data_IF_462225104981
#
_entry.id   IF_462225104981
#
_cell.length_a   1.000
_cell.length_b   1.000
_cell.length_c   1.000
_cell.angle_alpha   90.00
_cell.angle_beta   90.00
_cell.angle_gamma   90.00
#
_symmetry.space_group_name_H-M   'P 1'
#
loop_
_entity.id
_entity.type
_entity.pdbx_description
1 polymer ?
#
# COMPACT_ATOMS: atom_id res chain seq x y z
N UNK A 1 -29.83 -22.58 -5.75
CA UNK A 1 -28.89 -21.44 -5.57
C UNK A 1 -27.51 -21.94 -6.35
N UNK A 2 -26.63 -20.80 -7.09
CA UNK A 2 -25.43 -21.37 -7.05
C UNK A 2 -24.56 -20.66 -6.54
N UNK A 3 -23.17 -20.48 -6.38
CA UNK A 3 -22.22 -19.66 -6.28
C UNK A 3 -21.33 -19.58 -7.24
N UNK A 4 -20.61 -18.32 -7.13
CA UNK A 4 -19.92 -17.44 -8.54
C UNK A 4 -18.92 -16.67 -7.47
N UNK A 5 -17.65 -16.75 -8.04
CA UNK A 5 -16.71 -16.03 -7.63
C UNK A 5 -16.58 -14.65 -8.71
N UNK A 6 -17.35 -14.74 -9.77
CA UNK A 6 -17.00 -13.54 -10.43
C UNK A 6 -18.93 -13.27 -10.81
N UNK A 7 -18.69 -12.22 -10.77
CA UNK A 7 -20.24 -11.32 -11.18
C UNK A 7 -20.78 -11.67 -12.66
N UNK A 8 -19.98 -11.74 -13.27
CA UNK A 8 -19.82 -11.83 -14.93
C UNK A 8 -19.87 -13.44 -15.45
N UNK A 9 -18.89 -14.37 -14.83
CA UNK A 9 -18.75 -15.58 -14.87
C UNK A 9 -19.43 -16.72 -14.35
N UNK A 10 -18.92 -17.92 -14.83
CA UNK A 10 -19.36 -19.22 -14.20
C UNK A 10 -18.35 -19.78 -13.30
N UNK A 11 -17.42 -18.82 -13.29
CA UNK A 11 -15.95 -19.08 -12.60
C UNK A 11 -16.42 -19.33 -11.04
N UNK A 12 -15.44 -20.45 -10.66
CA UNK A 12 -15.81 -20.93 -8.99
C UNK A 12 -14.54 -21.17 -8.51
N UNK A 13 -13.35 -20.28 -8.88
CA UNK A 13 -12.41 -20.68 -8.29
C UNK A 13 -11.74 -19.32 -8.09
N UNK A 14 -10.89 -18.79 -7.04
CA UNK A 14 -9.91 -17.79 -6.74
C UNK A 14 -8.90 -17.77 -6.07
N UNK A 15 -7.70 -16.89 -6.75
CA UNK A 15 -6.56 -16.70 -5.57
C UNK A 15 -6.24 -15.76 -5.19
N UNK A 16 -6.07 -15.74 -3.53
CA UNK A 16 -5.83 -14.74 -3.09
C UNK A 16 -4.72 -14.81 -1.65
N UNK A 17 -4.26 -13.39 -1.29
CA UNK A 17 -3.15 -13.53 -0.43
C UNK A 17 -3.48 -13.55 0.92
N UNK A 18 -2.92 -14.56 2.18
CA UNK A 18 -3.08 -14.26 3.34
C UNK A 18 -2.20 -13.09 4.54
N UNK A 19 -2.75 -11.83 2.79
CA UNK A 19 -2.41 -10.61 4.01
C UNK A 19 -3.08 -10.13 5.13
N UNK A 20 -4.75 -10.56 5.64
CA UNK A 20 -5.06 -9.84 6.44
C UNK A 20 -6.04 -8.75 6.11
N UNK A 21 -5.65 -8.14 4.59
CA UNK A 21 -6.87 -7.43 4.34
C UNK A 21 -7.55 -7.98 3.32
N UNK A 22 -7.21 -8.36 2.20
CA UNK A 22 -7.26 -8.58 0.91
C UNK A 22 -8.64 -10.01 1.28
N UNK A 23 -10.05 -8.78 0.48
CA UNK A 23 -11.47 -9.79 0.42
C UNK A 23 -11.74 -10.46 -1.16
N UNK A 24 -12.36 -11.92 -0.52
CA UNK A 24 -12.57 -12.51 -1.58
C UNK A 24 -13.97 -11.99 -1.68
N UNK A 25 -14.66 -11.90 -2.71
CA UNK A 25 -15.93 -11.50 -3.09
C UNK A 25 -16.80 -13.35 -3.57
N UNK A 26 -18.04 -12.85 -2.83
CA UNK A 26 -18.69 -14.14 -3.15
C UNK A 26 -20.03 -13.20 -3.54
N UNK A 27 -20.76 -14.43 -4.80
CA UNK A 27 -22.04 -13.95 -5.07
C UNK A 27 -23.03 -15.06 -5.23
N UNK A 28 -23.72 -14.85 -4.38
CA UNK A 28 -24.79 -15.75 -4.31
C UNK A 28 -25.78 -15.88 -5.41
N UNK A 29 -26.19 -16.52 -6.08
CA UNK A 29 -27.16 -16.85 -7.17
C UNK A 29 -28.94 -17.00 -6.62
N UNK A 30 -29.66 -16.49 -6.71
CA UNK A 30 -31.01 -16.76 -6.03
C UNK A 30 -31.95 -16.68 -7.43
N UNK A 31 -32.67 -17.74 -7.34
CA UNK A 31 -34.21 -17.58 -7.99
C UNK A 31 -35.05 -17.20 -7.61
N UNK A 32 -35.75 -16.01 -8.30
CA UNK A 32 -36.84 -15.43 -7.77
C UNK A 32 -37.92 -15.07 -8.54
N UNK A 33 -39.40 -15.04 -7.91
CA UNK A 33 -40.95 -15.50 -8.75
C UNK A 33 -41.21 -13.76 -9.11
N UNK A 34 -40.83 -12.53 -8.46
CA UNK A 34 -41.05 -11.32 -9.44
C UNK A 34 -42.29 -10.81 -8.16
N UNK A 35 -42.35 -11.01 -6.41
CA UNK A 35 -43.17 -10.20 -5.34
C UNK A 35 -42.09 -9.38 -4.93
N UNK A 36 -41.01 -9.09 -4.62
CA UNK A 36 -40.09 -8.66 -4.05
C UNK A 36 -38.93 -7.71 -4.76
N UNK A 37 -38.64 -6.62 -4.63
CA UNK A 37 -37.39 -5.32 -5.10
C UNK A 37 -36.46 -6.18 -5.04
N UNK A 38 -35.23 -6.14 -6.16
CA UNK A 38 -34.16 -6.52 -6.09
C UNK A 38 -33.13 -6.34 -4.86
N UNK A 39 -33.36 -4.96 -4.49
CA UNK A 39 -32.96 -4.39 -2.87
C UNK A 39 -33.42 -5.47 -1.60
N UNK A 40 -34.49 -5.93 -1.51
CA UNK A 40 -35.16 -6.68 -0.66
C UNK A 40 -34.29 -8.03 -0.50
N UNK A 41 -34.68 -8.44 -1.58
CA UNK A 41 -33.42 -10.07 -1.88
C UNK A 41 -32.10 -9.77 -1.91
N UNK A 42 -31.13 -8.64 -2.31
CA UNK A 42 -29.94 -8.67 -1.72
C UNK A 42 -29.93 -8.35 -0.36
N UNK A 43 -30.59 -7.73 -0.07
CA UNK A 43 -30.75 -7.33 1.55
C UNK A 43 -30.93 -8.89 2.30
N UNK A 44 -32.34 -8.96 1.77
CA UNK A 44 -32.20 -10.54 2.72
C UNK A 44 -31.57 -11.77 2.51
N UNK A 45 -30.91 -11.81 1.14
CA UNK A 45 -29.47 -12.99 0.88
C UNK A 45 -28.25 -12.47 1.90
N UNK A 46 -27.83 -11.42 2.24
CA UNK A 46 -26.99 -10.72 2.99
C UNK A 46 -26.70 -11.71 4.42
N UNK A 47 -28.43 -10.59 4.91
CA UNK A 47 -28.76 -11.39 5.98
C UNK A 47 -29.32 -12.99 6.37
N UNK A 48 -29.32 -13.14 5.88
CA UNK A 48 -29.72 -15.06 5.80
C UNK A 48 -28.70 -16.14 4.99
N UNK A 49 -28.16 -15.83 4.36
CA UNK A 49 -27.14 -16.87 3.82
C UNK A 49 -26.15 -17.22 5.00
N UNK A 50 -25.40 -18.30 4.63
CA UNK A 50 -24.76 -19.13 5.74
C UNK A 50 -23.82 -19.88 4.64
N UNK A 51 -22.37 -19.66 4.73
CA UNK A 51 -21.47 -19.91 4.30
C UNK A 51 -20.74 -20.94 5.10
N UNK A 52 -20.66 -22.56 4.27
CA UNK A 52 -19.74 -23.31 4.99
C UNK A 52 -18.61 -24.09 4.02
N UNK A 53 -17.59 -24.02 5.04
CA UNK A 53 -16.47 -25.12 4.47
C UNK A 53 -16.52 -26.26 4.37
N UNK A 54 -15.95 -26.53 3.42
CA UNK A 54 -16.31 -28.59 3.29
C UNK A 54 -14.78 -28.88 4.00
N UNK A 55 -13.79 -28.45 3.96
CA UNK A 55 -12.35 -28.59 4.47
C UNK A 55 -12.21 -28.74 6.06
N UNK A 56 -12.99 -30.61 6.42
CA UNK A 56 -13.17 -31.16 7.59
C UNK A 56 -11.91 -30.42 8.17
N UNK A 57 -11.76 -29.53 9.79
CA UNK A 57 -10.80 -29.32 10.34
C UNK A 57 -10.45 -28.09 10.34
N UNK A 58 -11.00 -27.40 9.66
CA UNK A 58 -10.71 -25.68 9.04
C UNK A 58 -11.06 -24.91 10.35
N UNK A 59 -10.54 -24.58 11.08
CA UNK A 59 -10.71 -23.79 12.41
C UNK A 59 -10.15 -22.18 11.68
N UNK A 60 -10.14 -21.68 10.62
CA UNK A 60 -9.84 -20.54 10.23
C UNK A 60 -11.28 -19.62 10.16
N UNK A 61 -11.57 -18.78 10.64
CA UNK A 61 -12.73 -18.18 10.26
C UNK A 61 -12.61 -16.63 9.93
N UNK A 62 -13.35 -16.99 9.17
CA UNK A 62 -13.17 -15.46 7.88
C UNK A 62 -13.94 -14.35 8.15
N UNK A 63 -13.94 -13.01 9.21
CA UNK A 63 -14.16 -11.98 8.75
C UNK A 63 -15.57 -11.42 7.48
N UNK A 64 -16.88 -11.69 8.32
CA UNK A 64 -17.96 -11.66 6.90
C UNK A 64 -17.87 -9.56 6.56
N UNK A 65 -18.04 -8.68 5.57
CA UNK A 65 -18.64 -7.64 5.28
C UNK A 65 -19.37 -7.26 3.87
N UNK A 66 -20.69 -7.12 4.59
CA UNK A 66 -21.26 -6.27 3.00
C UNK A 66 -20.47 -5.13 2.31
N UNK A 67 -19.74 -4.90 2.71
CA UNK A 67 -18.82 -3.64 2.08
C UNK A 67 -17.65 -4.17 1.79
N UNK A 68 -17.25 -3.59 0.63
CA UNK A 68 -15.92 -3.75 0.10
C UNK A 68 -14.61 -2.62 0.96
N UNK A 69 -13.53 -3.11 0.92
CA UNK A 69 -12.14 -2.16 2.08
C UNK A 69 -11.97 -1.30 0.75
N UNK A 70 -12.47 -1.32 -0.88
CA UNK A 70 -11.54 -0.34 -1.45
C UNK A 70 -9.93 -0.73 -1.96
N UNK A 71 -9.72 -1.66 -1.77
CA UNK A 71 -8.01 -2.36 -2.14
C UNK A 71 -8.47 -3.04 -3.63
N UNK A 72 -7.63 -3.01 -4.20
CA UNK A 72 -7.46 -4.05 -5.58
C UNK A 72 -7.98 -5.37 -5.28
N UNK A 73 -8.90 -5.91 -5.34
CA UNK A 73 -9.27 -7.71 -5.23
C UNK A 73 -9.71 -8.53 -6.29
N UNK A 74 -10.04 -9.58 -6.04
CA UNK A 74 -10.33 -10.55 -7.32
C UNK A 74 -11.41 -10.14 -8.27
N UNK A 75 -12.33 -9.01 -7.78
CA UNK A 75 -12.98 -8.40 -9.06
C UNK A 75 -11.94 -7.73 -10.05
N UNK A 76 -11.31 -7.47 -9.72
CA UNK A 76 -10.55 -6.12 -10.59
C UNK A 76 -10.24 -6.89 -12.02
N UNK A 77 -10.91 -8.04 -12.08
CA UNK A 77 -10.64 -8.65 -13.07
C UNK A 77 -12.09 -8.53 -14.34
N UNK A 78 -12.99 -8.82 -13.19
CA UNK A 78 -14.64 -8.59 -13.86
C UNK A 78 -15.00 -7.30 -13.93
N UNK A 79 -14.31 -5.86 -14.32
CA UNK A 79 -14.56 -5.08 -14.26
C UNK A 79 -14.30 -4.88 -16.25
N UNK A 80 -13.90 -5.91 -17.09
CA UNK A 80 -14.01 -6.28 -18.21
C UNK A 80 -16.14 -6.00 -18.92
N UNK A 81 -16.54 -5.13 -18.65
CA UNK A 81 -17.86 -5.02 -18.87
C UNK A 81 -18.61 -5.12 -20.17
N UNK A 82 -18.79 -6.85 -20.36
CA UNK A 82 -19.10 -7.22 -21.03
C UNK A 82 -21.20 -7.11 -20.86
N UNK A 83 -21.11 -5.85 -22.32
CA UNK A 83 -22.36 -5.33 -22.29
C UNK A 83 -23.05 -6.53 -22.64
N UNK A 84 -24.61 -6.85 -21.74
CA UNK A 84 -25.75 -6.77 -21.03
C UNK A 84 -26.07 -8.59 -21.99
N UNK A 85 -25.64 -9.18 -20.75
CA UNK A 85 -26.47 -10.71 -20.93
C UNK A 85 -27.87 -10.58 -20.53
N UNK A 86 -29.05 -11.07 -21.75
CA UNK A 86 -30.25 -10.82 -20.71
C UNK A 86 -30.77 -11.65 -20.03
N UNK A 87 -31.00 -11.25 -18.61
CA UNK A 87 -31.77 -12.34 -17.71
C UNK A 87 -32.66 -13.32 -18.46
N UNK A 88 -31.82 -14.52 -17.99
CA UNK A 88 -32.52 -15.82 -18.29
C UNK A 88 -33.96 -15.60 -17.56
N UNK A 89 -34.71 -16.50 -18.21
CA UNK A 89 -36.57 -16.02 -17.55
C UNK A 89 -36.54 -16.07 -16.47
N UNK A 90 -35.79 -16.60 -15.85
CA UNK A 90 -35.25 -16.44 -14.05
C UNK A 90 -34.76 -15.69 -13.82
N UNK A 91 -35.18 -14.75 -12.87
CA UNK A 91 -34.10 -13.25 -12.50
C UNK A 91 -33.51 -14.00 -11.36
N UNK A 92 -32.55 -14.35 -11.95
CA UNK A 92 -30.78 -14.27 -11.33
C UNK A 92 -29.99 -12.97 -10.59
N UNK A 93 -30.09 -13.29 -9.37
CA UNK A 93 -30.04 -11.89 -8.43
C UNK A 93 -28.71 -12.64 -8.04
N UNK A 94 -27.29 -11.93 -8.76
CA UNK A 94 -26.22 -12.45 -7.46
C UNK A 94 -26.02 -11.24 -6.41
N UNK A 95 -26.15 -11.36 -5.38
CA UNK A 95 -25.97 -11.16 -4.05
C UNK A 95 -24.45 -10.98 -4.11
N UNK A 96 -23.54 -9.80 -3.65
CA UNK A 96 -22.28 -9.70 -3.17
C UNK A 96 -22.24 -9.93 -1.53
N UNK A 97 -20.65 -11.01 -1.06
CA UNK A 97 -20.66 -11.30 0.27
C UNK A 97 -18.95 -10.96 -0.26
N UNK A 98 -18.84 -10.68 1.07
CA UNK A 98 -17.35 -10.22 1.21
C UNK A 98 -16.61 -11.36 2.30
N UNK A 99 -15.76 -11.78 2.10
CA UNK A 99 -14.53 -12.01 3.19
C UNK A 99 -13.07 -11.69 2.79
N UNK A 100 -13.00 -11.15 4.41
CA UNK A 100 -11.63 -10.94 4.48
C UNK A 100 -10.83 -11.95 5.27
N UNK A 101 -9.67 -12.09 4.27
CA UNK A 101 -8.85 -13.67 4.04
C UNK A 101 -7.62 -13.08 5.46
N UNK A 102 -8.15 -13.94 6.67
CA UNK A 102 -6.89 -13.69 7.93
C UNK A 102 -5.59 -13.69 7.54
N UNK A 103 -5.03 -13.17 8.02
CA UNK A 103 -3.40 -12.94 8.04
C UNK A 103 -2.98 -13.71 8.61
N UNK A 104 -2.00 -14.47 7.90
CA UNK A 104 -0.70 -15.26 8.22
C UNK A 104 -0.96 -17.05 8.42
N UNK A 105 -2.67 -17.01 8.47
CA UNK A 105 -3.39 -18.43 9.33
C UNK A 105 -3.97 -18.79 8.31
N UNK A 106 -4.43 -18.54 7.28
CA UNK A 106 -5.47 -19.15 6.45
C UNK A 106 -4.63 -19.75 5.00
N UNK A 107 -3.66 -20.38 4.81
CA UNK A 107 -3.06 -20.68 3.67
C UNK A 107 -3.42 -21.89 3.61
N UNK A 108 -3.48 -22.57 2.26
CA UNK A 108 -3.96 -23.66 1.34
C UNK A 108 -5.28 -23.43 0.46
N UNK A 109 -6.16 -24.57 0.11
CA UNK A 109 -7.38 -24.79 -0.71
C UNK A 109 -8.59 -24.41 0.77
N UNK A 110 -9.34 -23.63 0.05
CA UNK A 110 -10.52 -23.36 0.69
C UNK A 110 -11.93 -23.76 -0.40
N UNK A 111 -12.53 -24.60 0.54
CA UNK A 111 -14.07 -25.13 -0.35
C UNK A 111 -15.11 -24.67 0.26
N UNK A 112 -15.85 -23.90 -0.33
CA UNK A 112 -16.92 -23.39 0.49
C UNK A 112 -18.13 -24.14 -0.61
N UNK A 113 -19.42 -24.02 0.34
CA UNK A 113 -21.04 -23.98 -0.18
C UNK A 113 -21.81 -23.32 0.59
N UNK A 114 -22.62 -22.26 0.12
CA UNK A 114 -23.85 -21.52 0.91
C UNK A 114 -24.95 -22.34 0.71
N UNK A 115 -25.75 -21.86 1.50
CA UNK A 115 -27.03 -22.25 2.91
C UNK A 115 -28.07 -21.28 2.88
N UNK A 116 -29.26 -21.22 1.78
CA UNK A 116 -30.03 -20.23 2.83
C UNK A 116 -31.68 -21.26 2.80
N UNK A 117 -32.29 -20.81 3.75
CA UNK A 117 -33.38 -21.35 4.11
C UNK A 117 -33.52 -22.88 3.82
N UNK A 118 -32.02 -23.63 4.15
CA UNK A 118 -32.31 -25.05 4.12
C UNK A 118 -31.87 -25.31 2.64
N UNK A 119 -31.69 -24.86 1.93
CA UNK A 119 -31.04 -25.22 -0.03
C UNK A 119 -30.06 -24.75 0.21
N UNK A 120 -28.72 -25.90 0.00
CA UNK A 120 -27.82 -25.43 -0.34
C UNK A 120 -27.43 -25.61 -1.38
N UNK A 121 -25.97 -25.56 -2.20
CA UNK A 121 -25.48 -25.75 -3.07
C UNK A 121 -24.59 -26.70 -3.21
N UNK A 122 -24.04 -27.52 -4.67
CA UNK A 122 -23.63 -28.60 -4.49
C UNK A 122 -22.24 -28.88 -3.95
N UNK A 123 -22.27 -29.73 -2.84
CA UNK A 123 -20.60 -29.65 -2.87
C UNK A 123 -19.98 -30.91 -3.55
N UNK A 124 -20.57 -30.97 -4.74
CA UNK A 124 -19.26 -31.93 -6.23
C UNK A 124 -18.74 -30.42 -6.82
N UNK A 125 -19.27 -28.82 -6.71
CA UNK A 125 -19.15 -28.35 -6.99
C UNK A 125 -19.16 -26.50 -6.48
N UNK A 126 -18.22 -26.93 -5.72
CA UNK A 126 -17.84 -26.05 -4.43
C UNK A 126 -16.89 -24.23 -4.89
N UNK A 127 -17.14 -23.29 -4.23
CA UNK A 127 -16.61 -22.27 -4.61
C UNK A 127 -15.02 -22.85 -4.14
N UNK A 128 -14.14 -22.65 -4.69
CA UNK A 128 -12.66 -22.69 -4.64
C UNK A 128 -12.07 -21.90 -4.21
N UNK A 129 -10.95 -21.28 -3.03
CA UNK A 129 -10.40 -20.37 -2.76
C UNK A 129 -9.26 -20.85 -2.68
N UNK A 130 -7.87 -20.43 -3.24
CA UNK A 130 -6.68 -20.82 -3.01
C UNK A 130 -6.24 -19.78 -2.26
N UNK A 131 -5.87 -19.82 -1.11
CA UNK A 131 -5.01 -18.85 -0.21
C UNK A 131 -3.61 -19.28 0.05
N UNK A 132 -2.61 -18.32 -0.85
CA UNK A 132 -1.22 -17.79 -0.63
C UNK A 132 -0.58 -17.24 0.05
N UNK A 133 0.39 -17.79 0.18
CA UNK A 133 1.13 -17.08 1.21
C UNK A 133 1.69 -15.44 0.67
N UNK A 134 1.03 -14.54 1.78
CA UNK A 134 2.07 -13.34 1.45
C UNK A 134 3.31 -13.17 2.31
N UNK A 135 4.45 -13.61 1.64
CA UNK A 135 5.80 -13.53 2.57
C UNK A 135 7.10 -12.69 1.52
N UNK A 136 7.47 -11.88 2.12
CA UNK A 136 8.82 -11.09 1.80
C UNK A 136 9.76 -10.90 2.44
N UNK A 137 10.89 -10.65 1.78
CA UNK A 137 12.85 -11.27 2.15
C UNK A 137 13.10 -9.38 1.90
N UNK A 138 14.15 -9.18 2.21
CA UNK A 138 14.89 -7.79 1.39
C UNK A 138 15.34 -8.23 -0.06
N UNK A 139 15.46 -9.34 -0.31
CA UNK A 139 15.77 -9.92 -1.45
C UNK A 139 14.78 -9.62 -2.80
N UNK A 140 13.26 -9.30 -2.24
CA UNK A 140 12.62 -9.30 -3.36
C UNK A 140 12.11 -7.50 -3.64
N UNK A 141 12.61 -6.65 -3.34
CA UNK A 141 12.48 -5.41 -3.55
C UNK A 141 14.09 -4.98 -4.21
N UNK A 142 13.29 -3.70 -4.59
CA UNK A 142 14.63 -3.43 -5.96
C UNK A 142 14.13 -1.49 -5.79
N UNK A 143 15.47 -0.74 -5.79
CA UNK A 143 15.25 0.37 -6.01
C UNK A 143 15.98 0.94 -7.02
N UNK A 144 15.34 1.17 -8.13
CA UNK A 144 15.01 1.78 -9.79
C UNK A 144 15.49 2.76 -9.38
N UNK A 145 17.16 3.58 -10.40
CA UNK A 145 16.75 4.91 -10.64
C UNK A 145 16.11 5.35 -12.05
N UNK A 146 15.24 6.39 -12.18
CA UNK A 146 14.48 6.65 -13.16
C UNK A 146 14.94 8.32 -13.81
N UNK A 147 15.47 8.92 -12.91
CA UNK A 147 15.60 10.30 -13.48
C UNK A 147 17.07 10.96 -12.75
N UNK A 148 18.10 11.44 -13.13
CA UNK A 148 19.31 12.27 -12.67
C UNK A 148 19.27 13.40 -12.81
N UNK A 149 19.20 14.55 -12.19
CA UNK A 149 19.75 15.56 -12.43
C UNK A 149 20.95 15.84 -12.19
N UNK A 150 21.95 16.87 -11.56
CA UNK A 150 22.94 16.99 -11.33
C UNK A 150 23.38 16.73 -9.90
N UNK A 151 22.33 17.16 -9.03
CA UNK A 151 22.14 16.96 -7.35
C UNK A 151 21.29 16.26 -7.21
N UNK A 152 20.36 15.61 -7.75
CA UNK A 152 19.29 14.82 -7.52
C UNK A 152 19.05 13.66 -8.35
N UNK A 153 18.61 12.26 -7.78
CA UNK A 153 17.89 11.27 -8.40
C UNK A 153 16.78 11.23 -7.91
N UNK A 154 15.85 10.55 -8.84
CA UNK A 154 14.42 9.97 -8.64
C UNK A 154 15.03 8.77 -9.23
N UNK A 155 14.09 7.90 -8.16
CA UNK A 155 14.45 6.25 -7.73
C UNK A 155 12.68 5.74 -7.48
N UNK A 156 12.29 4.31 -7.32
CA UNK A 156 11.68 3.68 -7.53
C UNK A 156 11.58 2.77 -6.50
N UNK A 157 10.89 2.36 -5.16
CA UNK A 157 11.11 1.23 -4.40
C UNK A 157 10.09 0.42 -5.04
N UNK A 158 10.18 -0.64 -4.91
CA UNK A 158 9.09 -1.63 -6.27
C UNK A 158 9.43 -3.45 -5.56
N UNK A 159 8.68 -4.02 -5.81
CA UNK A 159 8.82 -5.51 -5.93
C UNK A 159 9.74 -5.76 -7.09
N UNK A 160 10.41 -7.15 -7.07
CA UNK A 160 11.19 -7.54 -8.22
C UNK A 160 10.18 -8.33 -9.23
N UNK A 161 9.94 -8.68 -10.75
CA UNK A 161 8.98 -8.54 -11.76
C UNK A 161 8.74 -10.19 -11.42
N UNK A 162 9.55 -11.47 -10.44
CA UNK A 162 9.11 -12.29 -10.23
C UNK A 162 8.74 -12.99 -8.69
N UNK A 163 8.76 -11.62 -8.28
CA UNK A 163 8.29 -11.74 -6.67
C UNK A 163 6.53 -11.55 -6.26
N UNK A 164 6.04 -11.22 -7.35
CA UNK A 164 4.02 -10.74 -7.17
C UNK A 164 4.03 -10.36 -8.65
N UNK A 165 2.53 -10.80 -8.66
CA UNK A 165 1.91 -10.11 -10.33
C UNK A 165 2.31 -8.63 -10.36
N UNK A 166 2.69 -7.86 -11.57
CA UNK A 166 2.79 -6.45 -12.08
C UNK A 166 1.90 -5.14 -11.23
N UNK A 167 0.15 -6.30 -10.70
CA UNK A 167 -0.81 -5.25 -10.61
C UNK A 167 -0.34 -4.98 -8.79
N UNK A 168 0.73 -6.05 -8.20
CA UNK A 168 1.10 -5.82 -7.09
C UNK A 168 2.07 -4.98 -6.85
N UNK A 169 2.08 -3.90 -6.58
CA UNK A 169 2.72 -2.53 -6.37
C UNK A 169 2.97 -1.75 -4.98
N UNK A 170 3.80 -1.28 -4.56
CA UNK A 170 4.15 -0.73 -3.43
C UNK A 170 2.83 0.68 -3.39
N UNK A 171 2.27 1.43 -2.78
CA UNK A 171 1.55 2.75 -2.63
C UNK A 171 2.21 3.94 -1.98
N UNK A 172 1.69 3.17 -0.67
CA UNK A 172 1.82 4.04 0.62
C UNK A 172 2.57 3.52 1.95
N UNK A 173 3.49 4.88 2.11
CA UNK A 173 4.19 4.57 3.44
C UNK A 173 3.10 4.94 4.55
N UNK A 174 2.90 4.06 4.98
CA UNK A 174 1.96 4.32 6.23
C UNK A 174 2.50 4.40 7.83
N UNK A 175 3.52 4.03 7.97
CA UNK A 175 4.37 4.00 8.87
C UNK A 175 5.98 4.99 8.66
N UNK A 176 6.50 6.01 8.80
CA UNK A 176 7.65 6.19 8.77
C UNK A 176 8.15 7.19 10.19
N UNK A 177 9.41 7.19 9.79
CA UNK A 177 10.51 7.63 10.75
C UNK A 177 11.17 9.42 10.03
N UNK A 178 10.55 10.19 10.14
CA UNK A 178 11.02 11.32 9.61
C UNK A 178 10.67 12.96 9.64
N UNK A 179 10.43 14.00 9.02
CA UNK A 179 10.32 15.15 9.08
C UNK A 179 9.48 15.41 7.76
N UNK A 180 8.46 16.03 7.64
CA UNK A 180 7.84 17.04 7.06
C UNK A 180 7.89 18.49 7.19
N UNK A 181 7.99 19.40 6.13
CA UNK A 181 8.28 20.61 6.48
C UNK A 181 6.78 21.33 5.52
N UNK A 182 6.19 21.83 6.68
CA UNK A 182 4.87 22.81 6.35
C UNK A 182 5.43 23.74 5.86
N UNK A 183 4.54 24.60 4.71
CA UNK A 183 4.27 25.81 3.82
C UNK A 183 5.32 25.76 2.88
N UNK A 184 5.71 24.51 2.52
CA UNK A 184 6.37 24.37 0.71
C UNK A 184 5.16 23.91 0.21
N UNK A 185 5.68 24.23 -1.08
CA UNK A 185 4.42 23.70 -1.74
C UNK A 185 4.13 22.45 -2.39
N UNK A 186 4.75 21.54 -1.35
CA UNK A 186 5.86 20.15 -1.58
C UNK A 186 4.75 19.22 -0.45
N UNK A 187 4.40 18.23 -0.54
CA UNK A 187 3.97 16.95 0.07
C UNK A 187 4.83 15.85 -0.17
N UNK A 188 5.89 16.23 0.30
CA UNK A 188 7.40 15.35 1.06
C UNK A 188 8.05 15.27 2.15
N UNK A 189 8.06 13.85 2.47
CA UNK A 189 8.68 13.94 4.10
C UNK A 189 10.69 13.57 3.88
N UNK A 190 11.62 13.83 4.59
CA UNK A 190 12.60 13.37 4.80
C UNK A 190 12.54 12.23 5.51
N UNK A 191 13.18 11.27 5.67
CA UNK A 191 13.32 9.89 6.36
C UNK A 191 14.72 9.29 7.01
N UNK A 192 16.05 10.61 5.92
CA UNK A 192 17.18 10.40 6.43
C UNK A 192 18.05 11.51 6.11
N UNK A 193 18.88 11.98 6.95
CA UNK A 193 19.64 12.80 7.15
C UNK A 193 20.96 12.53 7.45
N UNK A 194 22.53 12.27 6.41
CA UNK A 194 23.85 11.79 6.84
C UNK A 194 25.02 12.67 6.87
N UNK A 195 25.04 12.52 8.08
CA UNK A 195 26.37 13.30 8.59
C UNK A 195 27.63 13.32 7.59
N UNK A 196 28.25 11.98 6.96
CA UNK A 196 29.14 11.57 6.11
C UNK A 196 28.94 12.16 4.56
N UNK A 197 27.73 12.37 4.17
CA UNK A 197 27.65 12.53 3.04
C UNK A 197 26.86 13.67 2.46
N UNK A 198 26.51 14.65 2.94
CA UNK A 198 25.56 15.79 2.49
C UNK A 198 25.01 15.44 1.37
N UNK A 199 23.85 14.25 2.04
CA UNK A 199 22.90 13.75 1.55
C UNK A 199 21.56 13.38 2.27
N UNK A 200 20.66 13.49 1.33
CA UNK A 200 18.71 13.34 2.06
C UNK A 200 18.32 12.67 1.45
N UNK A 201 17.54 11.32 1.85
CA UNK A 201 16.79 10.62 1.27
C UNK A 201 14.86 11.37 1.71
N UNK A 202 14.28 11.14 1.05
CA UNK A 202 13.15 12.28 0.66
C UNK A 202 12.30 11.20 0.08
N UNK A 203 10.83 10.93 0.99
CA UNK A 203 9.87 9.99 -0.12
C UNK A 203 8.63 11.01 -0.64
N UNK A 204 8.42 10.90 -1.47
CA UNK A 204 7.23 11.93 -2.25
C UNK A 204 5.72 11.01 -1.51
N UNK A 205 4.75 11.95 -1.44
CA UNK A 205 3.55 11.62 -0.86
C UNK A 205 2.64 10.98 -2.13
N UNK A 206 2.00 9.57 -1.66
CA UNK A 206 1.14 8.98 -2.73
C UNK A 206 0.31 10.26 -3.29
N UNK A 207 0.08 10.03 -4.96
CA UNK A 207 -0.04 10.68 -5.77
C UNK A 207 -0.11 12.21 -5.79
N UNK A 208 1.08 12.66 -5.17
CA UNK A 208 1.66 14.02 -5.39
C UNK A 208 2.76 13.68 -6.49
N UNK A 209 1.85 14.99 -7.15
CA UNK A 209 3.27 14.86 -8.71
C UNK A 209 3.72 16.29 -8.66
N UNK A 210 2.99 17.33 -8.56
CA UNK A 210 3.39 18.59 -8.58
C UNK A 210 3.70 19.48 -7.56
N UNK A 211 5.11 20.21 -8.43
CA UNK A 211 5.39 21.26 -6.77
C UNK A 211 6.26 21.13 -5.94
N UNK A 212 6.95 19.56 -6.16
CA UNK A 212 8.19 18.79 -5.06
C UNK A 212 9.07 19.07 -4.93
N UNK A 213 9.33 20.66 -3.68
CA UNK A 213 9.90 21.44 -2.81
C UNK A 213 10.27 20.48 -1.32
N UNK A 214 11.71 19.64 -1.40
CA UNK A 214 11.56 18.65 0.00
C UNK A 214 11.49 20.03 1.06
N UNK A 215 12.04 20.90 1.28
CA UNK A 215 11.91 22.59 1.83
C UNK A 215 12.88 23.29 1.39
N UNK A 216 12.87 24.77 1.78
CA UNK A 216 12.88 26.06 1.59
C UNK A 216 14.38 25.99 2.62
N UNK A 217 15.26 25.63 1.54
CA UNK A 217 16.88 25.99 2.23
C UNK A 217 17.15 27.22 3.15
N UNK A 218 17.62 27.47 3.87
CA UNK A 218 18.40 28.30 4.31
C UNK A 218 16.87 28.64 5.64
N UNK A 219 15.90 28.52 5.45
CA UNK A 219 14.60 28.88 6.26
C UNK A 219 14.30 28.06 7.54
N UNK A 220 14.17 29.14 8.35
CA UNK A 220 14.04 29.06 9.97
C UNK A 220 12.74 28.12 10.50
N UNK A 221 12.37 26.82 10.01
CA UNK A 221 11.34 26.31 10.56
C UNK A 221 11.06 26.27 11.97
N UNK A 222 9.76 26.82 12.48
CA UNK A 222 9.04 26.51 14.28
C UNK A 222 8.68 25.32 13.64
N UNK A 223 8.24 24.49 15.22
CA UNK A 223 7.70 23.31 15.78
C UNK A 223 6.43 23.13 14.78
N UNK A 224 5.28 24.28 14.79
CA UNK A 224 3.91 24.39 14.28
C UNK A 224 4.40 24.38 12.47
N UNK A 225 5.57 24.72 12.44
CA UNK A 225 5.77 24.55 10.48
C UNK A 225 6.35 22.98 10.17
N UNK A 226 6.55 22.31 11.10
CA UNK A 226 6.93 20.44 10.89
C UNK A 226 6.08 19.46 11.66
N UNK A 227 5.96 18.07 10.77
CA UNK A 227 5.55 17.91 11.34
C UNK A 227 6.74 16.56 11.68
N UNK A 228 6.98 16.15 12.29
CA UNK A 228 7.77 15.10 12.95
C UNK A 228 7.27 13.62 13.25
N UNK A 229 7.99 12.54 13.21
CA UNK A 229 6.99 10.94 13.68
C UNK A 229 8.47 10.34 14.10
N UNK A 230 8.82 9.97 15.03
CA UNK A 230 9.99 9.34 15.43
C UNK A 230 11.08 9.66 15.73
N UNK A 231 11.03 11.00 15.64
CA UNK A 231 12.34 11.90 15.53
C UNK A 231 12.26 12.77 16.82
N UNK A 232 13.44 12.80 17.66
CA UNK A 232 13.41 12.95 18.89
C UNK A 232 14.33 14.49 19.16
N UNK A 233 15.24 14.58 17.65
CA UNK A 233 15.86 15.81 17.85
C UNK A 233 15.07 16.94 17.59
N UNK A 234 15.83 18.17 17.56
CA UNK A 234 15.07 19.75 17.18
C UNK A 234 14.00 20.15 17.57
N UNK A 235 14.11 20.00 18.97
CA UNK A 235 12.93 20.41 19.52
C UNK A 235 12.37 22.03 19.31
N UNK A 236 13.18 22.66 19.23
CA UNK A 236 12.73 24.18 18.86
C UNK A 236 12.56 24.46 17.58
N UNK A 237 13.46 24.76 16.67
CA UNK A 237 13.76 25.32 15.53
C UNK A 237 14.70 24.20 14.73
N UNK A 238 13.85 24.33 13.04
CA UNK A 238 14.81 23.38 11.91
C UNK A 238 14.89 24.26 11.22
N UNK A 239 16.58 24.09 10.54
CA UNK A 239 17.12 25.27 9.07
C UNK A 239 17.32 23.65 8.27
N UNK A 240 16.44 23.33 7.45
CA UNK A 240 17.38 22.37 5.99
C UNK A 240 18.27 23.34 5.69
N UNK A 241 19.52 23.04 5.03
CA UNK A 241 20.61 23.76 4.21
C UNK A 241 20.88 23.33 2.78
N UNK A 242 21.32 23.68 1.97
CA UNK A 242 21.80 22.97 0.85
C UNK A 242 21.09 23.72 -0.34
N UNK A 243 21.54 24.09 -1.77
CA UNK A 243 21.40 24.35 -2.97
C UNK A 243 20.33 23.80 -3.26
N UNK A 244 20.60 22.51 -3.58
CA UNK A 244 19.73 21.55 -4.30
C UNK A 244 18.29 21.36 -3.98
N UNK A 245 18.19 21.83 -2.80
CA UNK A 245 16.82 21.63 -2.09
C UNK A 245 15.64 22.60 -2.98
N UNK A 246 16.18 23.31 -3.94
CA UNK A 246 15.47 24.07 -4.93
C UNK A 246 15.48 23.42 -5.93
N UNK A 247 16.65 22.89 -6.53
CA UNK A 247 16.23 22.28 -7.45
C UNK A 247 15.17 20.79 -7.41
N UNK A 248 14.69 20.53 -6.88
CA UNK A 248 13.73 19.48 -6.25
C UNK A 248 12.17 20.00 -7.08
N UNK A 249 11.76 21.60 -7.45
CA UNK A 249 11.22 22.15 -8.24
C UNK A 249 11.24 21.54 -9.99
N UNK A 250 11.99 21.39 -10.06
CA UNK A 250 12.62 21.36 -11.31
C UNK A 250 11.91 19.86 -11.88
N UNK A 251 11.10 18.89 -11.16
CA UNK A 251 11.22 17.45 -11.33
C UNK A 251 9.90 17.79 -12.04
N UNK A 252 9.61 17.09 -13.16
CA UNK A 252 8.49 17.32 -14.02
C UNK A 252 7.55 15.91 -13.39
N UNK A 253 6.09 16.35 -13.39
CA UNK A 253 5.25 15.66 -12.78
C UNK A 253 5.17 14.34 -13.37
N UNK A 254 5.65 14.44 -14.77
CA UNK A 254 5.12 13.12 -15.97
C UNK A 254 6.19 12.04 -15.18
N UNK A 255 7.52 12.46 -14.91
CA UNK A 255 8.34 11.57 -13.90
C UNK A 255 8.08 10.83 -13.12
N UNK A 256 7.41 11.82 -11.74
CA UNK A 256 6.63 11.49 -10.85
C UNK A 256 5.78 10.36 -10.66
N UNK A 257 4.83 10.53 -12.14
CA UNK A 257 3.62 9.98 -12.19
C UNK A 257 3.89 8.78 -12.71
N UNK A 258 5.43 8.58 -13.95
CA UNK A 258 5.75 7.25 -14.42
C UNK A 258 6.03 6.22 -13.18
N UNK A 259 6.80 7.11 -12.40
CA UNK A 259 7.70 6.43 -11.50
C UNK A 259 6.54 5.66 -10.11
N UNK A 260 5.55 6.97 -9.94
CA UNK A 260 4.35 5.79 -9.08
C UNK A 260 3.84 4.98 -9.54
N UNK A 261 3.88 5.04 -11.19
CA UNK A 261 2.84 3.37 -12.13
C UNK A 261 3.96 2.52 -11.34
N UNK A 262 5.33 2.35 -11.33
CA UNK A 262 5.94 1.02 -10.70
C UNK A 262 6.01 0.93 -8.98
N UNK A 263 5.68 1.79 -8.54
CA UNK A 263 5.87 1.65 -6.69
C UNK A 263 6.16 2.87 -6.14
N UNK A 264 6.74 2.63 -4.85
CA UNK A 264 6.64 4.40 -4.07
C UNK A 264 8.04 5.33 -4.52
N UNK A 265 7.85 6.26 -4.77
CA UNK A 265 8.65 7.48 -5.07
C UNK A 265 9.54 7.61 -3.76
N UNK A 266 11.24 7.56 -4.23
CA UNK A 266 11.89 8.35 -3.20
C UNK A 266 12.71 9.46 -4.39
N UNK A 267 13.68 9.96 -3.53
CA UNK A 267 13.88 11.48 -4.01
C UNK A 267 15.43 11.22 -3.19
N UNK A 268 16.75 10.88 -3.85
CA UNK A 268 17.98 11.53 -3.22
C UNK A 268 18.57 12.60 -3.81
N UNK A 269 18.84 13.53 -2.45
CA UNK A 269 19.40 14.87 -2.90
C UNK A 269 21.15 14.85 -2.32
N UNK A 270 21.89 14.85 -2.90
CA UNK A 270 23.52 15.00 -2.72
C UNK A 270 23.93 16.18 -3.00
N UNK A 271 24.37 17.21 -2.32
CA UNK A 271 25.73 18.02 -2.34
C UNK A 271 26.25 18.78 -1.36
N UNK A 272 27.69 19.30 -1.39
CA UNK A 272 28.34 19.57 -0.32
C UNK A 272 27.37 20.52 0.64
N UNK A 273 26.44 21.08 0.80
CA UNK A 273 26.29 22.07 1.73
C UNK A 273 24.80 20.82 2.20
N UNK A 274 24.24 20.36 1.72
CA UNK A 274 23.11 19.49 2.23
C UNK A 274 23.26 19.19 3.79
N UNK A 275 22.31 19.54 4.66
CA UNK A 275 22.69 18.81 5.65
C UNK A 275 20.74 19.87 6.72
N UNK A 276 20.72 19.32 7.27
CA UNK A 276 19.36 19.45 8.80
C UNK A 276 20.35 20.15 9.71
N UNK A 277 20.16 21.69 10.40
CA UNK A 277 20.58 22.16 11.02
C UNK A 277 19.33 22.24 12.53
N UNK A 278 19.73 21.86 13.63
CA UNK A 278 18.93 22.20 14.73
C UNK A 278 19.05 22.73 15.88
N UNK A 279 18.04 23.80 16.15
CA UNK A 279 18.71 24.75 17.30
C UNK A 279 18.33 24.45 18.13
N UNK A 280 19.92 24.08 18.96
CA UNK A 280 19.98 23.82 20.75
C UNK A 280 20.27 24.62 21.24
N UNK A 281 19.62 25.03 22.99
CA UNK A 281 19.81 25.76 24.18
C UNK A 281 20.82 24.85 24.76
N UNK A 282 22.24 25.30 24.49
CA UNK A 282 22.97 24.52 25.46
C UNK A 282 23.64 25.89 26.23
N UNK A 283 24.14 26.03 27.78
CA UNK A 283 24.68 27.24 28.28
C UNK A 283 24.18 28.45 28.29
N UNK A 284 22.78 28.62 28.18
CA UNK A 284 22.24 29.89 27.95
C UNK A 284 22.71 30.89 26.47
N UNK A 285 23.07 30.47 25.56
CA UNK A 285 23.26 30.02 24.28
C UNK A 285 22.52 30.04 23.13
N UNK A 286 21.43 30.42 22.32
CA UNK A 286 21.34 29.34 21.03
C UNK A 286 22.36 29.35 20.15
N UNK A 287 22.43 28.27 19.79
CA UNK A 287 23.58 27.72 18.53
C UNK A 287 22.48 26.39 17.65
N UNK A 288 22.95 26.78 16.79
CA UNK A 288 22.53 25.83 15.44
C UNK A 288 23.12 24.74 15.21
N UNK A 289 23.14 23.05 15.69
CA UNK A 289 24.11 21.98 15.24
C UNK A 289 23.64 21.29 14.42
N UNK A 290 24.44 20.88 13.26
CA UNK A 290 24.01 20.01 12.33
C UNK A 290 23.42 18.38 12.70
N UNK A 291 21.84 18.00 12.54
CA UNK A 291 22.00 16.80 12.67
C UNK A 291 21.96 15.79 11.40
N UNK A 292 21.81 14.78 11.90
CA UNK A 292 21.86 13.23 11.26
C UNK A 292 21.51 12.16 11.57
N UNK A 293 20.52 11.58 10.85
CA UNK A 293 19.75 10.84 11.64
C UNK A 293 19.47 9.84 10.22
N UNK A 294 20.08 8.41 10.83
CA UNK A 294 20.18 7.16 9.55
C UNK A 294 18.79 6.88 9.67
N UNK A 295 18.01 5.93 8.85
CA UNK A 295 16.55 5.57 8.61
C UNK A 295 16.41 4.31 9.33
N UNK A 296 15.28 4.23 9.92
CA UNK A 296 14.36 3.12 10.58
C UNK A 296 13.76 2.59 9.63
N UNK A 297 12.81 1.51 10.24
CA UNK A 297 12.09 0.55 9.65
C UNK A 297 11.13 1.48 9.25
N UNK A 298 10.44 1.26 7.85
CA UNK A 298 9.31 1.89 6.97
C UNK A 298 8.38 0.78 6.40
N UNK A 299 6.81 1.18 6.99
CA UNK A 299 6.09 0.34 6.87
C UNK A 299 5.38 1.25 5.83
N UNK A 300 5.45 -0.05 4.38
CA UNK A 300 4.42 0.62 3.12
C UNK A 300 3.25 -0.62 3.14
N UNK A 301 2.70 0.47 2.46
CA UNK A 301 1.13 -0.39 1.95
C UNK A 301 1.23 -0.67 0.51
N UNK A 302 1.14 -2.21 -0.05
CA UNK A 302 0.20 -2.00 -1.25
C UNK A 302 -1.32 -1.82 -1.94
N UNK A 303 -1.10 -2.37 -3.37
CA UNK A 303 -2.07 -1.70 -4.29
C UNK A 303 -3.13 -3.11 -3.59
N UNK A 304 -2.76 -3.97 -2.69
CA UNK A 304 -4.07 -4.98 -2.79
C UNK A 304 -3.87 -5.21 -0.75
N UNK A 305 -3.71 -3.96 -0.35
CA UNK A 305 -3.76 -3.49 1.00
C UNK A 305 -2.92 -3.87 2.02
N UNK A 306 -1.77 -4.97 1.54
CA UNK A 306 -1.06 -5.50 1.97
C UNK A 306 0.07 -4.74 2.77
N UNK A 307 0.30 -5.01 4.12
CA UNK A 307 1.50 -4.57 4.49
C UNK A 307 2.88 -4.86 4.84
N UNK A 308 4.09 -3.86 4.46
CA UNK A 308 5.00 -4.59 4.53
C UNK A 308 6.24 -3.65 5.46
N UNK A 309 7.03 -3.69 6.31
CA UNK A 309 8.06 -3.54 7.09
C UNK A 309 9.65 -3.42 6.13
N UNK A 310 9.87 -2.11 6.20
CA UNK A 310 10.99 -2.44 4.88
C UNK A 310 12.32 -1.36 5.70
N UNK A 311 13.49 -2.03 5.90
CA UNK A 311 14.45 -1.29 6.40
C UNK A 311 14.98 -0.92 5.34
N UNK A 312 15.49 0.23 5.17
CA UNK A 312 16.71 0.01 4.54
C UNK A 312 18.35 0.39 4.71
N UNK A 313 19.29 0.22 3.84
CA UNK A 313 20.79 0.43 4.79
C UNK A 313 20.71 1.78 2.91
N UNK A 314 20.89 2.87 3.56
CA UNK A 314 20.62 4.21 2.35
C UNK A 314 22.54 4.49 2.23
N UNK A 315 23.05 4.53 3.02
CA UNK A 315 24.24 5.03 2.77
C UNK A 315 25.90 3.84 2.70
N UNK A 316 25.25 2.72 1.62
CA UNK A 316 26.13 1.93 1.67
C UNK A 316 26.83 3.01 0.10
N UNK A 317 28.01 3.16 -0.48
CA UNK A 317 28.76 3.59 -1.68
C UNK A 317 28.98 5.00 -1.77
N UNK A 318 28.69 5.32 -3.04
CA UNK A 318 29.28 6.66 -3.66
C UNK A 318 28.83 8.25 -2.77
N UNK A 319 28.64 9.40 -3.80
CA UNK A 319 28.45 10.12 -2.81
C UNK A 319 26.86 10.82 -2.91
N UNK A 320 26.10 9.87 -3.87
CA UNK A 320 24.36 10.22 -3.51
C UNK A 320 24.03 8.61 -2.37
N UNK A 321 24.61 7.94 -2.07
CA UNK A 321 24.48 6.50 -1.65
C UNK A 321 23.51 5.55 -2.06
N UNK A 322 23.95 4.41 -2.53
CA UNK A 322 23.62 3.26 -2.54
C UNK A 322 22.34 3.00 -2.04
N UNK A 323 21.14 3.05 -2.02
CA UNK A 323 20.15 3.05 -1.38
C UNK A 323 19.57 1.28 -1.45
N UNK A 324 19.87 0.45 -0.34
CA UNK A 324 19.38 -0.53 -0.78
C UNK A 324 18.40 -1.43 0.46
N UNK A 325 17.68 -2.32 -0.07
CA UNK A 325 16.27 -2.74 1.00
C UNK A 325 17.97 -3.86 1.63
N UNK A 326 17.77 -3.91 3.13
CA UNK A 326 18.43 -4.62 3.87
C UNK A 326 17.66 -5.62 4.88
N UNK A 327 16.50 -5.54 4.88
CA UNK A 327 15.78 -6.64 5.49
C UNK A 327 14.60 -6.30 5.06
N UNK A 328 13.21 -6.90 5.01
CA UNK A 328 12.02 -6.93 4.82
C UNK A 328 11.21 -7.81 5.45
N UNK A 329 9.73 -7.33 6.31
CA UNK A 329 8.81 -8.67 6.65
C UNK A 329 7.49 -8.29 6.40
N UNK A 330 6.62 -8.71 6.31
CA UNK A 330 4.95 -8.57 6.36
C UNK A 330 4.56 -8.55 7.63
N UNK A 331 3.98 -7.04 7.85
CA UNK A 331 3.26 -7.03 8.82
C UNK A 331 1.69 -7.10 8.67
N UNK A 332 0.94 -7.96 9.63
CA UNK A 332 -0.81 -8.04 9.72
C UNK A 332 -1.06 -6.77 10.39
N UNK A 333 -1.97 -6.62 10.13
CA UNK A 333 -3.13 -5.50 10.40
C UNK A 333 -3.50 -5.34 12.14
#
# INVERSE_FOLDING_TARGET
MNIFADQFSDRQDTRVFNNGVMQVSVFISVNYNGEASEDEIITYVQNNAVIYSLTFGENVKWPNSTTDNCFHHDIDHAANKSTSVPPKAISDIRVPLYFTVPGGSAKGEHRWIANLDGKQTSEKTPLIITVESFSVSGDDFEIVDKTKFDCLVLHVLKYKNDVFSSANKLLNCTEFKGIKFSGTSANTWVTMSSANGRKLGVFVEYRETSNIQIAIPDYTYQQNQVVKKYVDVCSSMIMPTGTCLDDTLVLNPAHVDNAWNEGVVLIQVGNGDIGIWCENWESGFQTFRRYSFECQDLVFQDTFGGRVEIRFNWNAGDRYGVSVVSKAKVVYP
#
